data_IF_126835671841
#
_entry.id   IF_126835671841
#
_cell.length_a   1.000
_cell.length_b   1.000
_cell.length_c   1.000
_cell.angle_alpha   90.00
_cell.angle_beta   90.00
_cell.angle_gamma   90.00
#
_symmetry.space_group_name_H-M   'P 1'
#
loop_
_entity.id
_entity.type
_entity.pdbx_description
1 polymer ?
#
# COMPACT_ATOMS: atom_id res chain seq x y z
N UNK A 1 -13.73 -14.17 -2.50
CA UNK A 1 -13.11 -13.50 -4.44
C UNK A 1 -12.26 -12.51 -4.44
N UNK A 2 -11.20 -12.74 -4.57
CA UNK A 2 -9.96 -12.04 -4.39
C UNK A 2 -9.91 -11.01 -5.92
N UNK A 3 -10.30 -10.13 -5.39
CA UNK A 3 -10.34 -8.92 -6.49
C UNK A 3 -9.09 -9.07 -7.51
N UNK A 4 -7.94 -9.36 -7.11
CA UNK A 4 -6.71 -9.08 -7.84
C UNK A 4 -6.10 -10.36 -8.66
N UNK A 5 -6.10 -11.73 -7.90
CA UNK A 5 -6.27 -12.67 -8.85
C UNK A 5 -6.14 -12.75 -10.31
N UNK A 6 -7.75 -12.39 -11.08
CA UNK A 6 -7.68 -12.25 -12.48
C UNK A 6 -6.68 -11.70 -12.97
N UNK A 7 -6.37 -10.52 -12.83
CA UNK A 7 -5.13 -9.43 -13.29
C UNK A 7 -3.44 -9.69 -13.02
N UNK A 8 -3.88 -10.73 -11.77
CA UNK A 8 -2.24 -11.17 -11.93
C UNK A 8 -1.68 -12.23 -12.47
N UNK A 9 -3.49 -13.46 -12.91
CA UNK A 9 -3.06 -13.99 -13.98
C UNK A 9 -3.36 -13.68 -15.34
N UNK A 10 -4.03 -12.85 -15.46
CA UNK A 10 -3.60 -12.25 -16.60
C UNK A 10 -2.37 -11.65 -17.36
N UNK A 11 -1.78 -10.60 -16.90
CA UNK A 11 -0.82 -9.98 -16.80
C UNK A 11 0.80 -10.50 -16.24
N UNK A 12 0.55 -11.69 -15.67
CA UNK A 12 1.66 -12.67 -14.95
C UNK A 12 2.45 -11.76 -14.01
N UNK A 13 1.62 -11.33 -13.08
CA UNK A 13 2.09 -10.30 -12.08
C UNK A 13 1.88 -11.55 -10.19
N UNK A 14 3.38 -11.32 -9.73
CA UNK A 14 3.62 -11.86 -8.44
C UNK A 14 2.55 -11.15 -7.60
N UNK A 15 1.73 -11.44 -7.26
CA UNK A 15 0.90 -11.18 -5.68
C UNK A 15 1.07 -11.32 -4.27
N UNK A 16 1.54 -10.49 -3.99
CA UNK A 16 1.42 -11.22 -2.57
C UNK A 16 0.11 -10.10 -1.41
N UNK A 17 -0.52 -10.88 -0.54
CA UNK A 17 -1.36 -10.68 -0.27
C UNK A 17 -1.49 -10.56 1.51
N UNK A 18 -0.76 -9.97 2.63
CA UNK A 18 0.08 -10.15 4.00
C UNK A 18 -1.27 -10.02 4.34
N UNK A 19 -1.48 -10.60 5.70
CA UNK A 19 -2.72 -10.16 6.82
C UNK A 19 -2.02 -8.95 7.76
N UNK A 20 -2.24 -8.06 7.94
CA UNK A 20 -2.45 -7.73 9.58
C UNK A 20 -2.73 -8.18 10.73
N UNK A 21 -1.48 -8.14 11.60
CA UNK A 21 -1.55 -9.05 12.90
C UNK A 21 -2.21 -9.14 13.75
N UNK A 22 -3.16 -8.06 13.34
CA UNK A 22 -4.37 -7.62 14.29
C UNK A 22 -5.68 -7.57 13.84
N UNK A 23 -6.66 -6.79 14.71
CA UNK A 23 -8.00 -6.67 13.51
C UNK A 23 -7.84 -5.74 12.60
N UNK A 24 -6.78 -4.76 12.77
CA UNK A 24 -6.26 -3.41 11.57
C UNK A 24 -4.68 -3.78 12.04
N UNK A 25 -4.11 -2.58 10.93
CA UNK A 25 -3.01 -2.31 11.10
C UNK A 25 -2.25 -1.50 12.07
N UNK A 26 -1.15 -1.77 12.06
CA UNK A 26 -0.72 -1.27 13.35
C UNK A 26 -0.26 0.26 13.77
N UNK A 27 -0.52 0.81 12.54
CA UNK A 27 -0.45 2.28 12.35
C UNK A 27 -1.75 2.72 12.93
N UNK A 28 -2.74 2.36 12.62
CA UNK A 28 -4.24 2.69 13.01
C UNK A 28 -4.63 2.89 14.56
N UNK A 29 -3.98 1.91 15.17
CA UNK A 29 -4.09 1.55 17.18
C UNK A 29 -2.90 2.67 17.49
N UNK A 30 -1.83 2.67 16.61
CA UNK A 30 -0.34 3.09 17.51
C UNK A 30 0.26 4.01 16.06
N UNK A 31 1.15 3.26 16.01
CA UNK A 31 2.11 3.41 14.93
C UNK A 31 3.54 1.91 14.34
N UNK A 32 4.21 1.85 13.58
CA UNK A 32 4.40 1.38 12.30
C UNK A 32 5.34 0.32 13.66
N UNK A 33 4.98 -1.14 13.64
CA UNK A 33 5.75 -2.28 14.11
C UNK A 33 5.46 -3.67 13.44
N UNK A 34 5.11 -4.34 14.12
CA UNK A 34 5.00 -5.87 13.68
C UNK A 34 4.80 -6.03 12.23
N UNK A 35 3.53 -5.12 11.60
CA UNK A 35 3.13 -5.59 10.72
C UNK A 35 3.95 -5.32 9.39
N UNK A 36 4.80 -4.49 9.38
CA UNK A 36 6.17 -4.09 8.71
C UNK A 36 6.99 -4.97 8.64
N UNK A 37 6.95 -5.75 10.15
CA UNK A 37 8.36 -6.60 10.17
C UNK A 37 7.88 -7.83 9.20
N UNK A 38 6.33 -8.07 9.24
CA UNK A 38 5.57 -9.50 8.27
C UNK A 38 6.03 -9.07 7.22
N UNK A 39 5.28 -7.83 6.97
CA UNK A 39 5.15 -7.26 5.78
C UNK A 39 7.02 -7.72 4.53
N UNK A 40 8.00 -7.34 5.53
CA UNK A 40 9.55 -7.60 5.06
C UNK A 40 9.92 -8.69 4.86
N UNK A 41 9.80 -9.26 6.10
CA UNK A 41 9.99 -11.18 5.84
C UNK A 41 9.42 -11.25 4.85
N UNK A 42 8.06 -11.23 4.37
CA UNK A 42 7.46 -11.97 3.36
C UNK A 42 7.67 -11.16 1.80
N UNK A 43 8.26 -10.04 1.88
CA UNK A 43 8.82 -9.47 0.41
C UNK A 43 10.41 -10.38 0.30
N UNK A 44 10.92 -10.23 1.22
CA UNK A 44 12.36 -11.08 1.57
C UNK A 44 12.43 -12.55 0.88
N UNK A 45 11.17 -13.46 1.71
CA UNK A 45 10.87 -14.36 0.92
C UNK A 45 10.52 -14.30 -0.51
N UNK A 46 9.51 -13.92 -0.88
CA UNK A 46 9.60 -13.23 -2.56
C UNK A 46 10.69 -12.71 -3.13
N UNK A 47 11.20 -12.16 -3.01
CA UNK A 47 12.87 -11.97 -3.86
C UNK A 47 13.72 -13.07 -3.59
N UNK A 48 13.43 -13.37 -2.48
CA UNK A 48 14.69 -14.98 -2.94
C UNK A 48 14.21 -16.06 -3.72
N UNK A 49 12.77 -16.43 -3.90
CA UNK A 49 12.17 -17.51 -4.39
C UNK A 49 11.88 -16.68 -6.04
N UNK A 50 11.63 -15.69 -6.42
CA UNK A 50 10.62 -15.15 -7.29
C UNK A 50 11.93 -14.16 -8.06
N UNK A 51 11.86 -13.72 -9.25
CA UNK A 51 12.93 -12.60 -9.99
C UNK A 51 11.80 -11.98 -10.11
N UNK A 52 11.88 -10.28 -9.99
CA UNK A 52 10.79 -9.52 -9.32
C UNK A 52 11.73 -8.21 -10.39
N UNK A 53 10.89 -7.20 -11.10
CA UNK A 53 11.65 -6.53 -11.48
C UNK A 53 11.34 -5.11 -10.55
N UNK A 54 12.44 -4.65 -10.60
CA UNK A 54 12.71 -3.37 -9.60
C UNK A 54 11.53 -2.12 -9.65
N UNK A 55 11.84 -1.81 -11.31
CA UNK A 55 11.35 -0.93 -11.98
C UNK A 55 9.56 -1.14 -11.55
N UNK A 56 8.97 -2.31 -11.34
CA UNK A 56 7.56 -2.53 -11.38
C UNK A 56 7.58 -3.05 -10.28
N UNK A 57 7.34 -2.63 -8.85
CA UNK A 57 7.24 -2.67 -8.04
C UNK A 57 5.98 -1.92 -7.10
N UNK A 58 4.75 -2.35 -6.73
CA UNK A 58 3.24 -1.46 -6.19
C UNK A 58 2.99 -2.13 -4.94
N UNK A 59 2.87 -1.35 -4.50
CA UNK A 59 1.91 -1.30 -3.10
C UNK A 59 0.18 -1.01 -3.60
N UNK A 60 -0.44 -1.49 -2.52
CA UNK A 60 -1.66 -0.87 -2.73
C UNK A 60 -2.72 -1.37 -1.65
N UNK A 61 -3.57 -0.95 -1.37
CA UNK A 61 -4.81 -1.53 -0.02
C UNK A 61 -6.22 -1.02 -0.37
N UNK A 62 -7.06 -1.29 0.47
CA UNK A 62 -8.47 -0.42 0.90
C UNK A 62 -8.71 -0.15 2.07
N UNK A 63 -9.49 0.98 2.19
CA UNK A 63 -9.95 0.91 3.83
C UNK A 63 -8.42 1.57 4.28
N UNK A 64 -8.71 1.15 5.74
CA UNK A 64 -7.03 1.33 6.73
C UNK A 64 -5.80 0.16 5.62
N UNK A 65 -6.21 -0.52 4.96
CA UNK A 65 -5.10 -1.00 3.99
C UNK A 65 -4.79 -0.11 3.03
N UNK A 66 -5.55 0.37 2.75
CA UNK A 66 -5.11 1.71 1.41
C UNK A 66 -4.41 2.60 2.71
N UNK A 67 -4.58 3.53 3.73
CA UNK A 67 -3.81 4.18 4.54
C UNK A 67 -2.31 3.92 4.72
N UNK A 68 -2.17 2.23 4.67
CA UNK A 68 -0.92 1.16 5.40
C UNK A 68 -0.04 1.70 4.34
N UNK A 69 -0.41 0.98 2.76
CA UNK A 69 0.15 0.98 1.32
C UNK A 69 0.44 2.53 0.80
N UNK A 70 0.00 3.37 1.17
CA UNK A 70 0.18 4.94 0.91
C UNK A 70 1.34 5.49 1.82
N UNK A 71 1.11 5.16 2.91
CA UNK A 71 2.35 5.88 3.98
C UNK A 71 3.77 4.91 3.91
N UNK A 72 3.81 3.54 3.79
CA UNK A 72 4.57 2.84 3.61
C UNK A 72 5.29 2.85 2.29
N UNK A 73 4.26 2.94 0.84
CA UNK A 73 5.00 3.19 -0.24
C UNK A 73 5.80 4.43 -0.19
N UNK A 74 5.01 5.80 0.48
CA UNK A 74 5.58 7.04 0.23
C UNK A 74 7.34 7.15 1.12
N UNK A 75 7.17 5.84 2.12
CA UNK A 75 8.30 6.24 2.82
C UNK A 75 9.58 5.08 2.09
N UNK A 76 8.73 4.59 1.61
CA UNK A 76 9.76 3.79 0.72
C UNK A 76 10.02 3.83 -0.88
N UNK A 77 9.97 5.13 -1.27
CA UNK A 77 9.65 5.07 -2.90
C UNK A 77 10.68 4.94 -4.05
N UNK A 78 11.78 4.73 -2.94
CA UNK A 78 13.00 3.61 -3.36
C UNK A 78 12.74 2.32 -3.58
N UNK A 79 11.83 1.53 -3.02
CA UNK A 79 11.45 0.25 -3.64
C UNK A 79 10.43 -0.17 -4.25
N UNK A 80 9.06 0.91 -3.64
CA UNK A 80 7.77 0.64 -4.29
C UNK A 80 7.61 2.26 -5.61
N UNK A 81 7.49 1.39 -7.28
CA UNK A 81 7.26 2.72 -7.72
C UNK A 81 5.86 3.02 -7.98
N UNK A 82 4.91 1.93 -7.67
CA UNK A 82 3.68 2.83 -7.54
C UNK A 82 2.93 2.35 -6.11
N UNK A 83 2.07 3.02 -6.25
CA UNK A 83 0.90 3.26 -4.88
C UNK A 83 -0.83 3.13 -5.43
N UNK A 84 -1.28 2.40 -4.82
CA UNK A 84 -2.77 2.18 -5.35
C UNK A 84 -3.70 2.48 -4.09
N UNK A 85 -3.95 3.24 -3.24
CA UNK A 85 -5.18 3.72 -2.29
C UNK A 85 -6.38 3.99 -2.89
N UNK A 86 -6.99 2.96 -2.12
CA UNK A 86 -8.35 2.94 -2.28
C UNK A 86 -8.93 3.30 -1.24
N UNK A 87 -9.79 4.23 -1.10
CA UNK A 87 -9.98 4.92 -0.02
C UNK A 87 -9.39 5.19 1.84
N UNK A 88 -8.50 5.42 1.35
CA UNK A 88 -7.71 5.84 2.41
C UNK A 88 -7.88 7.09 3.55
N UNK A 89 -8.23 6.58 4.94
CA UNK A 89 -8.67 7.19 5.78
C UNK A 89 -7.60 8.78 5.99
N UNK A 90 -6.36 8.16 5.74
CA UNK A 90 -5.03 8.94 6.40
C UNK A 90 -3.93 8.84 5.26
N UNK A 91 -2.97 9.42 5.84
CA UNK A 91 -1.49 9.22 5.40
C UNK A 91 -0.22 9.91 6.50
N UNK A 92 0.70 8.62 6.77
CA UNK A 92 1.44 9.10 8.17
C UNK A 92 2.64 8.23 7.63
N UNK A 93 3.45 9.06 6.48
CA UNK A 93 4.72 8.50 6.12
C UNK A 93 5.39 9.05 7.21
N UNK A 94 6.66 7.99 7.33
CA UNK A 94 7.77 8.58 7.67
C UNK A 94 8.86 9.36 6.74
N UNK A 95 10.17 9.90 7.04
CA UNK A 95 10.43 10.69 5.70
C UNK A 95 10.06 9.86 4.34
N UNK A 96 9.87 10.81 3.66
CA UNK A 96 9.48 10.47 2.06
C UNK A 96 10.86 10.56 1.50
N UNK A 97 10.70 9.08 0.24
CA UNK A 97 11.82 9.25 -0.49
C UNK A 97 10.92 8.33 -1.72
N UNK A 98 12.24 8.92 -2.75
CA UNK A 98 11.66 8.78 -4.36
C UNK A 98 10.35 9.40 -4.78
N UNK A 99 9.73 8.91 -5.84
CA UNK A 99 8.40 9.50 -6.68
C UNK A 99 7.89 8.67 -7.13
N UNK A 100 7.16 7.72 -6.40
CA UNK A 100 6.58 6.91 -6.60
C UNK A 100 5.20 7.11 -7.58
N UNK A 101 4.46 6.66 -8.43
CA UNK A 101 3.33 6.89 -8.91
C UNK A 101 2.40 6.52 -8.08
N UNK A 102 1.69 8.01 -7.64
CA UNK A 102 0.56 7.65 -6.65
C UNK A 102 -0.67 7.59 -7.34
N UNK A 103 -2.13 6.96 -6.97
CA UNK A 103 -3.11 6.63 -7.49
C UNK A 103 -4.07 6.81 -6.05
N UNK A 104 -4.98 7.85 -5.93
CA UNK A 104 -5.49 7.64 -5.16
C UNK A 104 -7.04 7.56 -5.71
N UNK A 105 -8.31 6.67 -4.96
CA UNK A 105 -9.63 7.23 -4.88
C UNK A 105 -10.33 6.86 -3.47
N UNK A 106 -11.46 7.60 -3.97
CA UNK A 106 -12.30 7.71 -2.33
C UNK A 106 -14.22 7.82 -3.51
N UNK A 107 -14.68 7.37 -2.61
CA UNK A 107 -16.09 7.89 -3.14
C UNK A 107 -16.16 9.05 -2.78
N UNK A 108 -17.91 9.51 -3.17
CA UNK A 108 -18.00 11.46 -3.15
C UNK A 108 -19.39 11.48 -2.64
N UNK A 109 -19.79 10.11 -2.05
CA UNK A 109 -21.15 9.78 -1.95
C UNK A 109 -21.15 10.15 0.09
N UNK A 110 -20.28 9.57 0.23
CA UNK A 110 -19.79 8.91 2.11
C UNK A 110 -19.57 10.11 2.92
N UNK A 111 -20.08 10.09 4.21
CA UNK A 111 -19.71 10.90 5.33
C UNK A 111 -18.58 10.10 6.43
N UNK A 112 -18.05 9.12 6.02
CA UNK A 112 -17.18 8.31 6.84
C UNK A 112 -15.83 8.64 7.11
N UNK A 113 -15.28 8.95 5.60
CA UNK A 113 -13.90 10.06 5.42
C UNK A 113 -14.24 11.12 4.38
N UNK A 114 -14.05 12.07 4.86
CA UNK A 114 -13.85 13.10 3.83
C UNK A 114 -12.86 12.95 2.89
N UNK A 115 -13.36 13.07 1.67
CA UNK A 115 -12.16 13.15 0.34
C UNK A 115 -11.45 14.24 0.53
N UNK A 116 -10.31 13.74 -0.22
CA UNK A 116 -9.13 14.50 -0.30
C UNK A 116 -9.28 15.42 -1.22
N UNK A 117 -8.95 16.84 -0.58
CA UNK A 117 -8.85 18.18 -1.97
C UNK A 117 -7.44 17.73 -2.18
N UNK A 118 -8.02 18.58 -3.72
CA UNK A 118 -6.86 19.41 -4.56
C UNK A 118 -5.21 19.92 -3.89
N UNK A 119 -5.30 19.93 -2.41
CA UNK A 119 -4.10 20.61 -1.82
C UNK A 119 -3.71 19.72 -0.65
N UNK A 120 -4.39 18.18 -0.35
CA UNK A 120 -4.23 17.70 0.49
C UNK A 120 -3.27 16.41 0.59
N UNK A 121 -2.91 16.41 -1.19
CA UNK A 121 -2.33 15.21 -1.89
C UNK A 121 -0.77 15.39 -1.53
N UNK A 122 -0.14 14.81 -0.96
CA UNK A 122 1.69 14.96 -0.63
C UNK A 122 2.07 14.99 -2.21
N UNK A 123 2.95 16.10 -2.41
CA UNK A 123 3.67 16.39 -3.34
C UNK A 123 5.22 16.08 -3.70
#
# INVERSE_FOLDING_TARGET
>A
MDPLLRFADEFGVLLLAPASGKATWDVVVGGFGPDVTAIDQALADVFAHYTADPDRLAVGGFSDGASYALSLGMTNGDLFTHILAFSPGFAAPGDAVGRPAIYISHGTAGCIVAPWRRGDYPR
#
